data_IF_234177218903
#
_entry.id   IF_234177218903
#
_cell.length_a   1.000
_cell.length_b   1.000
_cell.length_c   1.000
_cell.angle_alpha   90.00
_cell.angle_beta   90.00
_cell.angle_gamma   90.00
#
_symmetry.space_group_name_H-M   'P 1'
#
loop_
_entity.id
_entity.type
_entity.pdbx_description
1 polymer ?
#
# COMPACT_ATOMS: atom_id res chain seq x y z
N UNK A 1 -14.49 11.35 -13.07
CA UNK A 1 -15.07 10.34 -13.81
C UNK A 1 -13.79 9.93 -14.27
N UNK A 2 -14.56 8.21 -14.53
CA UNK A 2 -13.69 7.19 -15.78
C UNK A 2 -13.91 7.53 -16.77
N UNK A 3 -12.58 6.72 -17.44
CA UNK A 3 -12.07 6.66 -19.01
C UNK A 3 -13.61 6.09 -19.44
N UNK A 4 -14.10 7.26 -20.43
CA UNK A 4 -15.59 6.51 -21.12
C UNK A 4 -14.91 4.93 -21.81
N UNK A 5 -16.21 4.74 -22.26
CA UNK A 5 -16.16 3.12 -22.67
C UNK A 5 -15.82 2.95 -24.19
N UNK A 6 -16.02 4.09 -24.58
CA UNK A 6 -15.38 4.12 -26.19
C UNK A 6 -14.06 4.17 -26.24
N UNK A 7 -13.61 4.57 -25.24
CA UNK A 7 -11.73 4.82 -25.30
C UNK A 7 -11.14 3.90 -24.32
N UNK A 8 -11.80 2.90 -24.04
CA UNK A 8 -11.12 1.93 -22.70
C UNK A 8 -10.13 1.09 -23.35
N UNK A 9 -10.28 0.24 -24.85
CA UNK A 9 -9.97 -0.41 -25.21
C UNK A 9 -8.33 -0.08 -25.29
N UNK A 10 -7.55 1.84 -25.90
CA UNK A 10 -6.98 2.14 -26.44
C UNK A 10 -6.26 2.76 -24.70
N UNK A 11 -6.68 2.72 -23.71
CA UNK A 11 -6.53 3.31 -22.40
C UNK A 11 -5.72 1.92 -21.80
N UNK A 12 -6.46 0.40 -22.18
CA UNK A 12 -5.87 -0.51 -21.75
C UNK A 12 -4.82 -1.29 -22.34
N UNK A 13 -4.80 -0.75 -23.68
CA UNK A 13 -3.58 -0.49 -24.67
C UNK A 13 -2.44 0.33 -24.02
N UNK A 14 -2.94 1.52 -23.07
CA UNK A 14 -1.68 2.25 -22.80
C UNK A 14 -1.02 1.62 -21.41
N UNK A 15 -1.74 1.15 -20.60
CA UNK A 15 -1.25 -0.08 -19.92
C UNK A 15 -0.85 -1.34 -19.81
N UNK A 16 -0.65 -2.12 -20.58
CA UNK A 16 -0.27 -2.87 -21.17
C UNK A 16 1.65 -2.39 -22.15
N UNK A 17 0.98 -1.16 -23.10
CA UNK A 17 2.62 -0.62 -23.11
C UNK A 17 3.58 0.10 -22.13
N UNK A 18 2.91 0.19 -20.70
CA UNK A 18 3.82 0.52 -19.90
C UNK A 18 4.66 -0.60 -19.34
N UNK A 19 3.97 -2.10 -19.15
CA UNK A 19 4.29 -2.91 -18.89
C UNK A 19 5.32 -2.77 -19.54
N UNK A 20 4.99 -3.28 -20.95
CA UNK A 20 5.79 -3.32 -22.37
C UNK A 20 7.07 -2.65 -21.65
N UNK A 21 7.05 -1.07 -21.72
CA UNK A 21 8.29 0.04 -21.51
C UNK A 21 9.09 -0.48 -20.27
N UNK A 22 8.51 -1.27 -19.42
CA UNK A 22 9.19 -1.24 -18.24
C UNK A 22 10.28 -2.64 -18.53
N UNK A 23 9.26 -3.65 -18.87
CA UNK A 23 10.04 -4.87 -18.51
C UNK A 23 10.19 -5.61 -20.33
N UNK A 24 10.01 -5.02 -21.39
CA UNK A 24 9.97 -5.80 -22.45
C UNK A 24 12.10 -5.69 -23.04
N UNK A 25 11.65 -6.29 -24.05
CA UNK A 25 13.09 -6.64 -24.50
C UNK A 25 13.52 -5.71 -25.69
N UNK A 26 14.57 -5.20 -25.11
CA UNK A 26 15.21 -3.54 -26.45
C UNK A 26 15.29 -3.72 -27.64
N UNK A 27 15.32 -4.97 -28.02
CA UNK A 27 15.23 -5.39 -29.31
C UNK A 27 14.48 -6.44 -30.15
N UNK A 28 13.16 -6.63 -28.86
CA UNK A 28 12.11 -7.43 -29.63
C UNK A 28 11.26 -6.50 -29.84
N UNK A 29 10.92 -5.58 -28.54
CA UNK A 29 9.78 -4.92 -28.29
C UNK A 29 9.88 -3.17 -28.81
N UNK A 30 8.24 -2.67 -28.80
CA UNK A 30 8.46 -1.72 -29.54
C UNK A 30 8.95 -0.65 -28.18
N UNK A 31 8.50 -0.65 -26.98
CA UNK A 31 8.29 0.10 -25.66
C UNK A 31 9.51 0.01 -25.48
N UNK A 32 10.41 -1.39 -25.51
CA UNK A 32 11.78 -1.80 -24.60
C UNK A 32 12.36 -1.29 -25.23
N UNK A 33 12.44 -0.85 -26.72
CA UNK A 33 13.11 0.30 -27.54
C UNK A 33 13.12 1.40 -27.17
N UNK A 34 12.37 1.96 -26.98
CA UNK A 34 12.26 3.39 -26.67
C UNK A 34 12.54 3.70 -25.31
N UNK A 35 12.13 2.39 -24.05
CA UNK A 35 13.35 2.57 -23.05
C UNK A 35 14.93 2.62 -23.19
N UNK A 36 15.24 1.71 -24.31
CA UNK A 36 16.74 2.22 -24.25
C UNK A 36 17.44 3.28 -25.16
N UNK A 37 16.63 3.59 -26.01
CA UNK A 37 16.94 4.92 -26.31
C UNK A 37 16.59 6.22 -25.19
N UNK A 38 16.18 6.41 -24.43
CA UNK A 38 15.76 6.95 -23.02
C UNK A 38 17.49 6.57 -22.51
N UNK A 39 18.19 5.47 -22.30
CA UNK A 39 19.02 5.78 -21.47
C UNK A 39 18.75 4.02 -21.03
N UNK A 40 18.02 3.60 -21.05
CA UNK A 40 18.10 2.38 -19.74
C UNK A 40 17.67 0.86 -20.78
N UNK A 41 18.85 0.52 -21.33
CA UNK A 41 18.33 -0.85 -22.62
C UNK A 41 17.98 -1.96 -21.34
N UNK A 42 18.27 -1.74 -20.07
CA UNK A 42 17.63 -3.35 -19.36
C UNK A 42 16.75 -3.00 -18.80
N UNK A 43 15.94 -4.06 -18.47
CA UNK A 43 14.27 -4.10 -18.28
C UNK A 43 14.52 -3.57 -16.68
N UNK A 44 13.17 -2.70 -16.26
CA UNK A 44 13.06 -2.57 -15.38
C UNK A 44 13.26 -3.19 -13.84
N UNK A 45 12.62 -4.63 -14.75
CA UNK A 45 12.04 -5.75 -13.53
C UNK A 45 10.60 -5.28 -12.57
N UNK A 46 9.87 -4.82 -13.10
CA UNK A 46 8.68 -4.39 -12.80
C UNK A 46 8.04 -5.66 -12.40
N UNK A 47 7.66 -6.00 -11.07
CA UNK A 47 6.88 -7.01 -11.12
C UNK A 47 5.50 -6.73 -10.61
N UNK A 48 4.74 -5.15 -10.09
CA UNK A 48 3.58 -5.12 -9.43
C UNK A 48 3.40 -3.86 -10.13
N UNK A 49 1.85 -3.92 -10.14
CA UNK A 49 0.98 -2.83 -11.00
C UNK A 49 -0.57 -2.29 -10.32
N UNK A 50 -0.57 -1.53 -9.96
CA UNK A 50 -1.66 -0.89 -9.29
C UNK A 50 -2.37 -0.25 -9.86
N UNK A 51 -3.97 -0.63 -9.99
CA UNK A 51 -4.95 -0.52 -10.76
C UNK A 51 -6.13 0.49 -9.85
N UNK A 52 -6.26 1.71 -10.24
CA UNK A 52 -7.14 2.74 -9.66
C UNK A 52 -6.73 2.98 -8.32
N UNK A 53 -7.04 4.03 -7.59
CA UNK A 53 -6.51 5.03 -6.04
C UNK A 53 -7.93 5.41 -5.52
N UNK A 54 -8.21 4.93 -4.40
CA UNK A 54 -9.02 5.45 -3.54
C UNK A 54 -10.26 6.02 -4.14
N UNK A 55 -10.71 4.82 -5.45
CA UNK A 55 -11.62 4.78 -6.30
C UNK A 55 -13.38 4.49 -5.73
N UNK A 56 -14.59 5.54 -5.97
CA UNK A 56 -16.00 4.48 -5.75
C UNK A 56 -15.73 3.19 -6.16
N UNK A 57 -16.39 2.23 -5.47
CA UNK A 57 -15.89 0.87 -6.10
C UNK A 57 -17.87 0.42 -6.84
N UNK A 58 -18.04 1.02 -7.68
CA UNK A 58 -19.09 0.79 -8.63
C UNK A 58 -19.77 0.21 -9.63
N UNK A 59 -20.53 -0.20 -9.91
CA UNK A 59 -20.59 -0.80 -11.36
C UNK A 59 -19.62 -0.80 -12.43
N UNK A 60 -19.73 0.95 -12.95
CA UNK A 60 -18.65 1.44 -13.67
C UNK A 60 -17.40 0.92 -13.47
N UNK A 61 -16.94 1.28 -12.33
CA UNK A 61 -15.62 0.83 -11.66
C UNK A 61 -15.31 -0.57 -12.34
N UNK A 62 -16.43 -1.57 -11.62
CA UNK A 62 -15.99 -2.86 -11.67
C UNK A 62 -15.64 -3.31 -13.02
N UNK A 63 -16.21 -2.49 -14.11
CA UNK A 63 -16.11 -3.13 -14.96
C UNK A 63 -14.96 -2.96 -16.20
N UNK A 64 -14.98 -1.81 -15.84
CA UNK A 64 -13.31 -1.15 -16.28
C UNK A 64 -12.15 -1.64 -15.90
N UNK A 65 -12.11 -2.19 -14.55
CA UNK A 65 -10.99 -2.63 -13.87
C UNK A 65 -11.35 -3.77 -14.36
N UNK A 66 -11.92 -4.39 -14.41
CA UNK A 66 -11.98 -5.96 -14.97
C UNK A 66 -11.61 -6.56 -16.74
N UNK A 67 -11.68 -5.24 -17.64
CA UNK A 67 -11.42 -5.03 -18.57
C UNK A 67 -9.36 -5.12 -18.82
N UNK A 68 -8.72 -4.02 -17.82
CA UNK A 68 -7.85 -4.30 -17.63
C UNK A 68 -7.17 -5.03 -16.86
N UNK A 69 -7.89 -5.73 -15.87
CA UNK A 69 -6.95 -6.74 -15.40
C UNK A 69 -6.83 -8.38 -15.93
N UNK A 70 -8.11 -8.66 -17.09
CA UNK A 70 -8.08 -9.40 -17.73
C UNK A 70 -6.95 -9.23 -18.74
N UNK A 71 -7.07 -7.90 -19.21
CA UNK A 71 -5.97 -8.27 -20.52
C UNK A 71 -4.04 -8.32 -19.76
N UNK A 72 -3.87 -7.45 -18.82
CA UNK A 72 -2.99 -7.88 -17.88
C UNK A 72 -2.77 -9.13 -17.83
N UNK A 73 -3.66 -10.04 -16.76
CA UNK A 73 -3.06 -11.17 -16.50
C UNK A 73 -2.94 -11.84 -17.94
N UNK A 74 -3.78 -11.54 -19.07
CA UNK A 74 -3.55 -12.63 -20.02
C UNK A 74 -2.14 -12.67 -20.66
N UNK A 75 -1.60 -11.29 -21.00
CA UNK A 75 -0.50 -10.92 -21.55
C UNK A 75 0.64 -11.06 -20.67
N UNK A 76 0.68 -10.63 -19.36
CA UNK A 76 1.91 -10.40 -18.47
C UNK A 76 1.60 -11.27 -17.27
N UNK A 77 1.06 -12.88 -16.90
CA UNK A 77 0.16 -13.47 -16.03
C UNK A 77 2.00 -13.42 -14.95
N UNK A 78 2.70 -12.83 -14.97
CA UNK A 78 3.94 -12.71 -13.95
C UNK A 78 3.48 -11.43 -12.87
N UNK A 79 3.05 -10.39 -13.67
CA UNK A 79 2.91 -9.42 -13.12
C UNK A 79 1.58 -9.19 -11.74
N UNK A 80 2.07 -9.27 -11.01
CA UNK A 80 1.05 -8.88 -9.50
C UNK A 80 0.23 -7.59 -9.46
N UNK A 81 -1.03 -7.94 -10.23
CA UNK A 81 -1.96 -6.59 -9.93
C UNK A 81 -2.14 -6.43 -8.74
N UNK A 82 -2.58 -5.10 -8.23
CA UNK A 82 -2.77 -4.46 -6.96
C UNK A 82 -4.07 -3.97 -7.01
N UNK A 83 -4.93 -4.10 -6.53
CA UNK A 83 -6.26 -3.42 -6.51
C UNK A 83 -7.02 -2.37 -5.62
N UNK A 84 -7.68 -1.68 -6.00
CA UNK A 84 -7.79 -0.51 -5.25
C UNK A 84 -9.19 -0.97 -4.00
N UNK A 85 -9.40 -0.81 -2.86
CA UNK A 85 -10.57 -1.30 -2.02
C UNK A 85 -11.33 -0.11 -1.48
N UNK A 86 -11.12 1.00 -2.14
CA UNK A 86 -11.27 2.33 -1.49
C UNK A 86 -10.16 2.98 -0.33
N UNK A 87 -11.12 4.71 0.55
CA UNK A 87 -10.02 5.05 0.79
C UNK A 87 -9.75 5.19 2.51
N UNK A 88 -10.69 3.83 2.81
CA UNK A 88 -10.53 3.57 4.11
C UNK A 88 -10.86 1.84 4.74
N UNK A 89 -10.78 1.85 6.16
CA UNK A 89 -10.61 0.60 6.74
C UNK A 89 -12.05 -0.05 6.98
N UNK A 90 -13.17 0.40 6.26
CA UNK A 90 -14.30 -0.05 6.44
C UNK A 90 -15.36 0.54 5.50
N UNK A 91 -16.43 0.46 5.38
CA UNK A 91 -18.16 1.01 4.24
C UNK A 91 -17.78 0.19 3.42
N UNK A 92 -18.97 0.82 2.15
CA UNK A 92 -19.33 0.52 0.85
C UNK A 92 -17.98 0.05 0.68
N UNK A 93 -17.35 0.96 -0.09
CA UNK A 93 -16.18 0.99 -1.14
C UNK A 93 -14.95 -0.06 -0.91
N UNK A 94 -14.92 -0.24 0.84
CA UNK A 94 -13.65 -1.37 1.53
C UNK A 94 -15.15 -2.57 1.63
N UNK A 95 -16.27 -2.81 1.22
CA UNK A 95 -16.80 -4.22 0.95
C UNK A 95 -17.04 -5.14 -0.39
N UNK A 96 -17.37 -3.95 -0.84
CA UNK A 96 -17.77 -3.84 -2.62
C UNK A 96 -16.18 -3.97 -3.17
N UNK A 97 -15.13 -3.34 -2.68
CA UNK A 97 -13.76 -3.75 -3.34
C UNK A 97 -13.20 -5.18 -3.27
N UNK A 98 -13.62 -5.48 -2.12
CA UNK A 98 -12.77 -6.51 -1.07
C UNK A 98 -13.92 -7.50 -1.97
N UNK A 99 -15.15 -7.92 -2.31
CA UNK A 99 -15.94 -8.41 -3.65
C UNK A 99 -15.56 -8.52 -4.54
N UNK A 100 -15.04 -7.20 -4.95
CA UNK A 100 -14.46 -7.86 -6.28
C UNK A 100 -13.08 -8.13 -6.80
N UNK A 101 -12.64 -7.75 -5.91
CA UNK A 101 -11.44 -8.91 -4.97
C UNK A 101 -11.45 -10.23 -5.63
N UNK A 102 -12.37 -10.58 -4.44
CA UNK A 102 -12.82 -12.14 -4.15
C UNK A 102 -13.47 -12.76 -5.51
N UNK A 103 -14.03 -11.58 -6.23
CA UNK A 103 -14.65 -12.67 -7.61
C UNK A 103 -13.71 -12.94 -8.52
N UNK A 104 -12.99 -11.58 -8.65
CA UNK A 104 -11.75 -11.73 -9.85
C UNK A 104 -10.52 -12.50 -9.31
N UNK A 105 -10.62 -13.18 -8.16
CA UNK A 105 -9.35 -13.82 -7.43
C UNK A 105 -8.14 -12.68 -7.59
N UNK A 106 -7.86 -11.64 -7.49
CA UNK A 106 -7.16 -10.63 -7.52
C UNK A 106 -6.24 -10.92 -6.29
N UNK A 107 -4.72 -11.51 -6.86
CA UNK A 107 -3.84 -11.82 -5.66
C UNK A 107 -3.55 -10.73 -4.86
N UNK A 108 -3.77 -9.07 -5.05
CA UNK A 108 -3.27 -7.94 -3.80
C UNK A 108 -4.06 -6.93 -3.87
N UNK A 109 -4.76 -6.72 -2.90
CA UNK A 109 -5.50 -5.32 -3.30
C UNK A 109 -4.99 -4.34 -2.26
N UNK A 110 -4.84 -2.53 -2.55
CA UNK A 110 -4.46 -1.66 -1.68
C UNK A 110 -5.56 -0.98 -0.72
N UNK A 111 -4.95 -1.27 0.76
CA UNK A 111 -5.86 -0.64 1.80
C UNK A 111 -5.04 0.74 2.14
N UNK A 112 -6.01 1.45 2.14
CA UNK A 112 -5.88 2.96 2.80
C UNK A 112 -6.11 3.42 4.18
N UNK A 113 -5.80 4.00 5.28
CA UNK A 113 -6.66 4.32 6.15
C UNK A 113 -5.52 5.58 6.61
N UNK A 114 -6.66 6.37 7.72
CA UNK A 114 -5.63 7.54 7.97
C UNK A 114 -6.62 8.16 9.09
N UNK A 115 -6.20 7.12 10.74
CA UNK A 115 -6.67 7.07 11.75
C UNK A 115 -6.21 7.81 13.10
N UNK A 116 -6.93 7.86 13.39
CA UNK A 116 -6.20 8.58 15.08
C UNK A 116 -5.16 7.19 15.70
N UNK A 117 -4.09 8.15 16.55
CA UNK A 117 -3.55 7.16 17.48
C UNK A 117 -4.35 5.75 18.45
N UNK A 118 -5.25 6.28 18.72
CA UNK A 118 -6.13 5.29 19.90
C UNK A 118 -6.57 4.36 18.68
N UNK A 119 -6.56 4.21 17.57
CA UNK A 119 -7.05 3.29 16.63
C UNK A 119 -6.29 2.29 16.92
N UNK A 120 -5.32 3.10 16.19
CA UNK A 120 -3.59 1.77 15.99
C UNK A 120 -3.21 1.21 16.30
N UNK A 121 -3.79 1.79 18.30
CA UNK A 121 -2.96 1.00 19.90
C UNK A 121 -4.45 -0.29 19.91
N UNK A 122 -5.57 0.12 19.11
CA UNK A 122 -6.70 -0.57 20.06
C UNK A 122 -7.11 -1.88 18.93
N UNK A 123 -6.41 -1.87 17.63
CA UNK A 123 -6.53 -2.24 16.55
C UNK A 123 -5.11 -3.15 16.20
N UNK A 124 -4.33 -3.41 17.44
CA UNK A 124 -2.82 -4.31 16.64
C UNK A 124 -3.91 -5.81 15.95
N UNK A 125 -4.32 -5.91 16.90
CA UNK A 125 -5.20 -7.65 16.00
C UNK A 125 -5.91 -7.29 14.62
N UNK A 126 -6.06 -6.22 14.18
CA UNK A 126 -7.02 -5.84 12.67
C UNK A 126 -6.84 -6.74 11.94
N UNK A 127 -5.42 -7.53 11.71
CA UNK A 127 -5.55 -8.67 10.59
C UNK A 127 -5.71 -9.84 11.19
N UNK A 128 -5.48 -10.15 12.09
CA UNK A 128 -5.83 -11.54 12.84
C UNK A 128 -6.75 -12.14 12.13
N UNK A 129 -7.94 -11.49 12.10
CA UNK A 129 -9.24 -11.85 11.55
C UNK A 129 -9.49 -12.75 9.79
N UNK A 130 -8.33 -11.49 9.26
CA UNK A 130 -8.22 -12.09 7.18
C UNK A 130 -8.14 -13.22 6.77
N UNK A 131 -8.85 -13.71 6.41
CA UNK A 131 -8.71 -15.08 5.66
C UNK A 131 -7.81 -15.22 4.74
N UNK A 132 -6.99 -16.10 5.09
CA UNK A 132 -5.40 -16.07 4.10
C UNK A 132 -5.57 -16.87 2.85
N UNK A 133 -6.75 -16.97 2.78
CA UNK A 133 -6.72 -17.85 1.43
C UNK A 133 -7.40 -16.76 0.59
N UNK A 134 -7.82 -15.50 0.71
CA UNK A 134 -7.83 -14.59 0.18
C UNK A 134 -6.65 -13.13 -0.55
N UNK A 135 -7.00 -12.46 -1.28
CA UNK A 135 -5.91 -11.52 -1.70
C UNK A 135 -4.97 -11.44 -0.25
N UNK A 136 -3.85 -10.96 -0.60
CA UNK A 136 -2.94 -10.60 0.31
C UNK A 136 -3.07 -8.61 0.09
N UNK A 137 -2.75 -7.83 0.92
CA UNK A 137 -2.44 -6.92 1.35
C UNK A 137 -1.38 -6.19 1.03
N UNK A 138 -1.59 -5.13 0.25
CA UNK A 138 -0.73 -3.70 -0.04
C UNK A 138 -1.02 -2.51 1.06
N UNK A 139 -0.96 -2.28 2.47
CA UNK A 139 -1.32 -1.49 3.09
C UNK A 139 -0.18 0.27 2.55
N UNK A 140 -0.82 0.52 1.20
CA UNK A 140 -0.62 1.47 0.59
C UNK A 140 -0.26 3.24 0.84
N UNK A 141 -1.41 3.25 1.63
CA UNK A 141 -1.20 4.49 2.17
C UNK A 141 -1.74 4.55 4.15
N UNK A 142 -1.01 4.83 4.48
CA UNK A 142 -1.93 4.96 6.28
C UNK A 142 -0.77 6.43 7.00
N UNK A 143 -1.05 6.55 7.96
CA UNK A 143 -0.49 7.32 8.89
C UNK A 143 -1.42 7.18 10.13
N UNK A 144 -1.12 8.24 11.58
CA UNK A 144 -1.63 8.35 12.89
C UNK A 144 -2.10 9.52 12.33
N UNK A 145 -3.64 10.32 12.87
CA UNK A 145 -3.75 11.47 12.50
C UNK A 145 -4.22 11.77 13.66
N UNK A 146 -3.52 12.40 14.31
CA UNK A 146 -4.30 13.90 15.74
C UNK A 146 -4.74 15.12 15.29
N UNK A 147 -5.56 15.81 16.05
CA UNK A 147 -5.88 16.85 15.99
C UNK A 147 -4.86 18.47 15.45
N UNK A 148 -5.31 18.63 14.20
CA UNK A 148 -4.45 20.03 13.96
C UNK A 148 -3.08 18.81 12.91
N UNK A 149 -3.09 17.34 12.64
CA UNK A 149 -1.90 16.92 11.91
C UNK A 149 -0.59 16.78 11.90
N UNK A 150 -0.30 16.94 13.31
CA UNK A 150 1.36 16.84 14.13
C UNK A 150 2.16 15.64 13.18
N UNK A 151 3.49 15.38 12.87
CA UNK A 151 4.50 13.93 13.09
C UNK A 151 5.17 14.34 14.36
N UNK A 152 4.33 13.62 15.43
CA UNK A 152 5.06 14.17 16.65
C UNK A 152 5.29 12.55 17.68
N UNK A 153 5.95 12.14 18.26
CA UNK A 153 6.02 10.75 19.38
C UNK A 153 5.10 10.12 19.54
N UNK A 154 3.75 10.90 20.07
CA UNK A 154 2.36 9.90 20.07
C UNK A 154 2.13 9.27 18.85
N UNK A 155 2.19 9.72 17.44
CA UNK A 155 1.68 9.37 16.44
C UNK A 155 3.09 8.31 16.28
N UNK A 156 3.94 8.19 16.18
CA UNK A 156 5.38 7.79 15.29
C UNK A 156 5.32 6.10 16.88
N UNK A 157 4.49 6.38 17.98
CA UNK A 157 4.93 4.80 18.96
C UNK A 157 3.39 4.75 18.61
N UNK A 158 2.22 5.40 17.83
CA UNK A 158 1.12 4.69 17.61
C UNK A 158 1.38 3.44 16.28
N UNK A 159 2.13 4.04 15.36
CA UNK A 159 2.43 3.74 14.48
C UNK A 159 3.19 2.29 14.61
N UNK A 160 4.35 2.77 15.30
CA UNK A 160 5.33 1.86 16.16
C UNK A 160 4.63 0.21 16.58
N UNK A 161 3.79 0.57 17.40
CA UNK A 161 3.07 -0.63 17.93
C UNK A 161 1.98 -1.14 16.82
N UNK A 162 1.48 -0.31 16.23
CA UNK A 162 0.33 -0.95 15.12
C UNK A 162 1.30 -2.03 13.65
N UNK A 163 2.70 -1.80 13.51
CA UNK A 163 3.40 -2.32 12.43
C UNK A 163 3.90 -3.48 13.54
N UNK A 164 4.11 -3.69 14.71
CA UNK A 164 4.26 -4.82 15.01
C UNK A 164 2.82 -6.07 15.01
N UNK A 165 1.83 -5.60 14.68
CA UNK A 165 0.73 -6.30 14.39
C UNK A 165 0.69 -6.61 12.69
N UNK A 166 1.72 -5.83 12.17
CA UNK A 166 1.35 -6.14 10.93
C UNK A 166 2.33 -6.78 10.66
N UNK A 167 3.70 -7.04 11.06
CA UNK A 167 4.64 -7.77 11.06
C UNK A 167 4.04 -9.03 11.25
N UNK A 168 3.42 -9.11 12.73
CA UNK A 168 2.87 -10.81 12.77
C UNK A 168 2.11 -11.39 12.03
N UNK A 169 1.24 -10.48 10.68
CA UNK A 169 0.18 -10.91 9.76
C UNK A 169 1.23 -10.84 8.62
N UNK A 170 2.45 -10.69 8.06
CA UNK A 170 3.50 -10.70 7.04
C UNK A 170 2.73 -11.84 6.33
N UNK A 171 2.02 -12.97 6.19
CA UNK A 171 1.14 -13.69 5.67
C UNK A 171 0.05 -13.25 4.93
N UNK A 172 -0.57 -11.79 5.49
CA UNK A 172 -1.71 -11.24 5.04
C UNK A 172 -0.97 -9.71 4.20
N UNK A 173 -0.34 -9.24 4.65
CA UNK A 173 0.03 -8.57 4.82
C UNK A 173 1.52 -8.11 4.28
N UNK A 174 1.93 -8.12 2.97
CA UNK A 174 3.21 -8.47 2.62
C UNK A 174 3.49 -7.11 2.08
N UNK A 175 3.12 -5.92 1.89
CA UNK A 175 4.12 -4.64 1.95
C UNK A 175 3.02 -3.63 2.93
N UNK A 176 3.68 -2.33 3.11
CA UNK A 176 2.99 -1.10 3.96
C UNK A 176 4.02 -0.13 2.93
N UNK A 177 3.29 1.48 2.71
CA UNK A 177 4.18 2.34 2.72
C UNK A 177 2.98 3.52 3.52
N UNK A 178 3.89 4.05 4.46
CA UNK A 178 3.75 5.59 4.72
C UNK A 178 3.44 6.49 3.94
N UNK A 179 2.01 7.59 3.82
CA UNK A 179 1.90 8.46 3.00
C UNK A 179 1.13 9.79 3.57
N UNK A 180 1.29 10.77 3.44
CA UNK A 180 2.36 11.08 2.58
C UNK A 180 3.86 10.92 2.79
N UNK A 181 4.86 10.68 1.10
CA UNK A 181 6.29 10.79 1.86
C UNK A 181 7.01 12.08 2.15
N UNK A 182 6.81 12.98 0.73
CA UNK A 182 8.05 14.11 0.65
C UNK A 182 7.00 15.30 0.77
N UNK A 183 7.25 16.44 1.30
CA UNK A 183 7.00 17.39 1.64
C UNK A 183 7.30 18.69 1.26
N UNK A 184 7.99 19.02 0.35
CA UNK A 184 8.80 20.90 0.00
C UNK A 184 7.68 21.87 0.95
N UNK A 185 8.82 22.41 2.24
CA UNK A 185 8.29 23.41 2.89
C UNK A 185 7.77 24.67 2.72
N UNK A 186 6.68 24.80 3.13
CA UNK A 186 5.73 26.09 2.46
C UNK A 186 4.94 25.87 1.02
N UNK A 187 4.65 24.59 0.68
CA UNK A 187 4.48 24.43 -0.85
C UNK A 187 3.92 22.70 -0.59
N UNK A 188 3.55 22.51 0.80
CA UNK A 188 2.68 21.39 0.57
C UNK A 188 0.95 21.71 0.70
N UNK A 189 -0.03 20.76 0.29
CA UNK A 189 -1.51 20.75 0.64
C UNK A 189 -1.82 20.11 1.64
N UNK A 190 -0.98 18.97 2.37
CA UNK A 190 -0.70 17.93 3.20
C UNK A 190 -0.30 17.81 4.67
N UNK A 191 -0.49 17.75 5.51
CA UNK A 191 -0.24 17.03 6.64
C UNK A 191 -0.40 15.99 7.20
N UNK A 192 0.19 15.27 8.25
CA UNK A 192 1.46 15.09 7.99
C UNK A 192 2.49 14.45 7.25
N UNK A 193 3.35 14.62 6.94
CA UNK A 193 4.08 14.26 5.63
C UNK A 193 5.46 13.66 6.36
N UNK A 194 6.35 12.28 5.58
CA UNK A 194 7.22 11.71 6.78
C UNK A 194 8.72 12.55 6.48
N UNK A 195 8.70 13.16 4.97
CA UNK A 195 9.96 13.94 5.34
C UNK A 195 9.81 15.31 4.93
N UNK A 196 10.01 16.41 5.10
CA UNK A 196 10.08 18.10 4.56
C UNK A 196 11.62 17.95 4.26
N UNK A 197 11.35 19.20 3.01
CA UNK A 197 12.25 19.78 2.98
C UNK A 197 12.59 20.82 2.39
N UNK A 198 13.47 21.39 1.99
CA UNK A 198 13.43 23.20 1.33
C UNK A 198 14.72 22.53 0.75
N UNK A 199 15.27 23.77 0.04
CA UNK A 199 16.69 24.22 -1.01
C UNK A 199 17.31 23.37 -0.31
N UNK A 200 17.89 23.53 0.74
CA UNK A 200 18.93 23.55 1.61
C UNK A 200 19.42 22.11 2.55
N UNK A 201 18.01 21.59 2.97
CA UNK A 201 18.03 20.67 4.36
C UNK A 201 16.87 20.05 3.65
N UNK A 202 17.34 18.63 4.30
CA UNK A 202 16.01 17.63 4.43
C UNK A 202 15.84 16.86 5.80
N UNK A 203 14.88 17.00 6.37
CA UNK A 203 14.29 17.64 7.93
C UNK A 203 13.19 15.91 7.62
N UNK A 204 13.80 14.62 7.99
CA UNK A 204 13.54 13.67 8.57
C UNK A 204 12.32 13.92 9.88
N UNK A 205 11.23 13.28 9.96
CA UNK A 205 10.54 13.21 11.08
C UNK A 205 10.65 12.47 12.09
N UNK A 206 9.84 12.29 13.50
CA UNK A 206 10.00 10.81 14.16
C UNK A 206 9.47 9.96 13.49
N UNK A 207 8.01 9.94 12.85
CA UNK A 207 7.57 9.21 12.02
C UNK A 207 8.30 8.28 10.99
N UNK A 208 9.34 9.35 10.76
CA UNK A 208 10.16 8.70 9.83
C UNK A 208 11.55 7.92 10.26
N UNK A 209 11.92 7.69 11.31
CA UNK A 209 12.28 7.20 12.15
C UNK A 209 11.90 5.63 12.57
N UNK A 210 10.74 5.43 12.80
CA UNK A 210 9.73 4.50 13.07
C UNK A 210 9.74 3.74 11.64
N UNK A 211 9.17 4.40 10.50
CA UNK A 211 9.54 3.20 9.10
C UNK A 211 11.01 2.86 8.75
N UNK A 212 12.14 3.55 9.45
CA UNK A 212 13.32 3.75 9.12
C UNK A 212 13.86 1.74 9.97
N UNK A 213 13.49 2.03 11.39
CA UNK A 213 13.61 0.96 12.10
C UNK A 213 13.08 -0.34 11.09
N UNK A 214 11.61 -0.33 11.06
CA UNK A 214 11.27 -1.34 10.63
C UNK A 214 11.59 -1.61 9.19
N UNK A 215 12.33 -0.32 8.74
CA UNK A 215 12.32 -0.89 6.99
C UNK A 215 13.59 -2.11 6.98
N UNK A 216 14.49 -1.11 7.71
CA UNK A 216 15.93 -1.77 8.10
C UNK A 216 15.98 -3.01 8.83
N UNK A 217 14.96 -3.82 9.45
CA UNK A 217 15.50 -4.77 10.23
C UNK A 217 14.21 -5.50 9.45
N UNK A 218 13.76 -5.06 8.79
CA UNK A 218 12.59 -6.40 7.79
C UNK A 218 13.11 -8.01 8.16
N UNK A 219 12.95 -8.76 8.36
CA UNK A 219 13.39 -9.89 8.25
C UNK A 219 12.64 -10.90 6.85
N UNK A 220 13.24 -12.37 7.10
CA UNK A 220 12.68 -13.16 5.61
C UNK A 220 11.73 -13.68 6.16
N UNK A 221 11.73 -13.93 7.62
CA UNK A 221 10.35 -15.18 8.31
C UNK A 221 9.93 -14.52 9.82
N UNK A 222 8.69 -14.20 10.24
CA UNK A 222 8.32 -14.06 10.96
C UNK A 222 8.41 -15.32 12.25
N UNK A 223 9.10 -14.89 13.35
CA UNK A 223 9.08 -15.89 14.36
C UNK A 223 7.60 -15.38 15.82
N UNK A 224 6.66 -16.61 15.92
CA UNK A 224 6.34 -16.52 17.00
C UNK A 224 6.32 -15.89 17.85
N UNK A 225 6.06 -14.98 18.46
CA UNK A 225 6.63 -14.25 19.86
C UNK A 225 5.06 -13.86 20.56
N UNK A 226 5.56 -14.06 22.09
CA UNK A 226 4.66 -13.59 23.12
C UNK A 226 5.09 -12.77 24.24
N UNK A 227 4.46 -11.84 24.58
CA UNK A 227 4.30 -11.01 25.90
C UNK A 227 3.61 -11.13 27.08
N UNK A 228 3.95 -11.85 27.70
CA UNK A 228 3.53 -12.18 29.20
C UNK A 228 3.69 -10.62 30.26
N UNK A 229 2.80 -9.70 30.31
CA UNK A 229 2.89 -8.61 31.52
C UNK A 229 2.70 -9.10 32.86
N UNK A 230 3.11 -8.59 33.83
CA UNK A 230 2.59 -8.79 34.81
C UNK A 230 0.95 -7.49 35.50
N UNK A 231 1.03 -7.01 34.45
CA UNK A 231 -0.15 -5.95 34.48
C UNK A 231 -1.11 -6.49 33.47
N UNK A 232 -2.39 -6.92 34.38
CA UNK A 232 -3.70 -7.62 33.70
C UNK A 232 -4.94 -6.53 33.20
N UNK A 233 -4.16 -5.13 33.17
CA UNK A 233 -5.58 -4.13 33.15
C UNK A 233 -5.61 -4.11 31.07
N UNK A 234 -6.62 -4.21 30.33
CA UNK A 234 -6.80 -3.97 29.67
C UNK A 234 -5.83 -2.74 28.31
N UNK A 235 -6.02 -2.09 29.15
CA UNK A 235 -5.92 -0.47 28.58
C UNK A 235 -3.91 -0.72 28.83
N UNK A 236 -3.36 -1.22 29.45
CA UNK A 236 -1.97 -1.66 29.70
C UNK A 236 -1.17 -2.72 28.37
N UNK A 237 -2.04 -3.96 28.57
CA UNK A 237 -1.82 -4.94 27.50
C UNK A 237 -1.97 -3.86 25.81
N UNK A 238 -2.67 -3.30 25.89
CA UNK A 238 -2.74 -3.09 24.02
C UNK A 238 -2.07 -2.35 23.90
N UNK A 239 -1.06 -1.53 24.75
CA UNK A 239 -0.15 -0.51 24.70
C UNK A 239 1.14 -1.39 24.85
N UNK A 240 1.37 -2.72 24.34
CA UNK A 240 2.76 -3.47 24.65
C UNK A 240 2.56 -4.50 22.88
N UNK A 241 3.25 -4.35 22.17
CA UNK A 241 3.39 -5.24 21.06
C UNK A 241 4.63 -5.62 20.81
N UNK A 242 5.18 -7.16 20.59
CA UNK A 242 5.97 -7.55 20.22
C UNK A 242 5.98 -8.35 18.73
N UNK A 243 7.53 -8.29 17.79
CA UNK A 243 7.61 -9.08 16.58
C UNK A 243 8.25 -9.47 16.93
N UNK A 244 8.79 -10.60 16.36
CA UNK A 244 9.89 -11.26 15.95
C UNK A 244 10.44 -11.85 14.39
N UNK A 245 10.97 -11.07 13.79
CA UNK A 245 11.54 -11.57 12.58
C UNK A 245 12.71 -11.52 12.25
#
# INVERSE_FOLDING_TARGET
>A
GGVPMEEMDAYVQDVLDLIEYANGDAKKTEWGRKRAEAGHPKPFGLKYIGIGNEDLITDVFEERFTMIYNAVRAKYPDITVIGTVGPFYEGTDYDEGWKLASKLDIPMVDEHYYVAPGWLIHNQDYYDRYDRSKSKVYLGEYAAHLPGRPNNIETALAEALYLTGVERNADVVTMTSYAPLLAKEGHTQWNPDLIYFNNTEVKPTVGYYTQQMYGQNAGDEYITSTVQLNNWQDGVKKRVGVSGV
#
